data_IF_514861833635
#
_entry.id   IF_514861833635
#
_cell.length_a   1.000
_cell.length_b   1.000
_cell.length_c   1.000
_cell.angle_alpha   90.00
_cell.angle_beta   90.00
_cell.angle_gamma   90.00
#
_symmetry.space_group_name_H-M   'P 1'
#
loop_
_entity.id
_entity.type
_entity.pdbx_description
1 polymer ?
#
# COMPACT_ATOMS: atom_id res chain seq x y z
N UNK A 1 1.05 -25.75 14.14
CA UNK A 1 0.40 -27.19 13.19
C UNK A 1 0.45 -27.06 11.72
N UNK A 2 0.59 -27.86 10.69
CA UNK A 2 0.65 -27.99 9.23
C UNK A 2 -0.36 -28.82 8.85
N UNK A 3 -1.02 -28.20 8.35
CA UNK A 3 -2.45 -28.74 7.23
C UNK A 3 -1.51 -28.70 6.03
N UNK A 4 -1.94 -30.50 5.35
CA UNK A 4 -1.54 -30.15 4.13
C UNK A 4 -2.40 -31.01 3.51
N UNK A 5 -2.51 -30.08 2.23
CA UNK A 5 -3.95 -30.04 1.30
C UNK A 5 -5.52 -30.01 2.35
N UNK A 6 -6.34 -29.69 1.61
CA UNK A 6 -7.64 -29.41 2.40
C UNK A 6 -7.90 -27.79 2.54
N UNK A 7 -9.27 -27.36 2.47
CA UNK A 7 -9.12 -25.69 2.53
C UNK A 7 -9.74 -25.81 4.15
N UNK A 8 -9.91 -25.07 5.06
CA UNK A 8 -10.09 -25.36 6.42
C UNK A 8 -11.63 -24.06 5.95
N UNK A 9 -12.92 -24.64 6.58
CA UNK A 9 -14.21 -23.55 6.68
C UNK A 9 -14.74 -23.74 7.83
N UNK A 10 -14.95 -22.34 8.38
CA UNK A 10 -15.31 -22.14 9.59
C UNK A 10 -16.72 -21.30 9.49
N UNK A 11 -17.76 -21.34 10.03
CA UNK A 11 -19.00 -20.52 10.09
C UNK A 11 -19.29 -20.36 11.63
N UNK A 12 -20.28 -18.99 12.11
CA UNK A 12 -20.80 -18.76 13.03
C UNK A 12 -19.79 -18.71 14.49
N UNK A 13 -18.41 -18.79 13.84
CA UNK A 13 -17.46 -19.28 15.03
C UNK A 13 -16.68 -17.60 15.45
N UNK A 14 -17.46 -17.21 16.60
CA UNK A 14 -16.71 -15.86 17.34
C UNK A 14 -15.59 -16.53 18.00
N UNK A 15 -14.52 -15.88 17.97
CA UNK A 15 -13.47 -15.81 18.63
C UNK A 15 -11.91 -16.96 17.82
N UNK A 16 -12.45 -17.21 16.60
CA UNK A 16 -11.76 -18.73 15.95
C UNK A 16 -10.50 -18.36 15.89
N UNK A 17 -9.52 -19.00 16.17
CA UNK A 17 -7.99 -18.34 16.33
C UNK A 17 -7.41 -19.75 15.17
N UNK A 18 -6.17 -19.27 14.64
CA UNK A 18 -5.49 -20.10 14.03
C UNK A 18 -4.05 -19.12 13.99
N UNK A 19 -3.02 -19.92 14.87
CA UNK A 19 -1.74 -19.46 15.25
C UNK A 19 -0.55 -20.48 14.58
N UNK A 20 0.35 -19.87 14.93
CA UNK A 20 1.75 -20.81 14.73
C UNK A 20 1.38 -22.11 13.60
N UNK A 21 1.13 -22.11 13.07
CA UNK A 21 0.50 -22.53 11.82
C UNK A 21 1.35 -22.63 10.08
N UNK A 22 0.69 -23.33 9.45
CA UNK A 22 1.71 -24.05 8.13
C UNK A 22 0.25 -23.95 7.34
N UNK A 23 -0.61 -23.72 5.96
CA UNK A 23 -1.13 -24.23 5.09
C UNK A 23 -0.19 -24.09 3.81
N UNK A 24 -0.71 -25.81 3.36
CA UNK A 24 0.12 -25.65 2.23
C UNK A 24 -0.65 -26.74 1.19
N UNK A 25 -1.17 -26.03 -0.02
CA UNK A 25 -1.60 -26.97 -0.67
C UNK A 25 -3.48 -27.02 -0.78
N UNK A 26 -3.78 -25.93 0.11
CA UNK A 26 -5.36 -26.52 1.01
C UNK A 26 -5.72 -25.56 -0.04
N UNK A 27 -6.18 -25.11 -0.79
CA UNK A 27 -6.86 -25.18 -2.14
C UNK A 27 -5.93 -25.64 -3.53
N UNK A 28 -5.66 -26.42 -4.08
CA UNK A 28 -5.26 -27.15 -5.04
C UNK A 28 -5.45 -27.44 -6.07
N UNK A 29 -5.44 -28.24 -7.67
CA UNK A 29 -5.66 -28.51 -8.28
C UNK A 29 -7.26 -28.73 -8.46
N UNK A 30 -7.88 -27.56 -8.97
CA UNK A 30 -9.52 -27.75 -9.26
C UNK A 30 -10.27 -27.65 -7.54
N UNK A 31 -9.66 -27.52 -6.54
CA UNK A 31 -10.05 -27.19 -5.30
C UNK A 31 -10.68 -25.58 -5.49
N UNK A 32 -12.10 -25.63 -5.81
CA UNK A 32 -12.35 -24.06 -5.99
C UNK A 32 -12.63 -23.51 -4.65
N UNK A 33 -12.41 -24.27 -3.74
CA UNK A 33 -12.67 -23.46 -1.74
C UNK A 33 -11.47 -23.01 -1.54
N UNK A 34 -11.68 -21.91 -0.75
CA UNK A 34 -11.29 -20.72 -0.33
C UNK A 34 -10.59 -21.72 0.96
N UNK A 35 -9.69 -21.10 1.86
CA UNK A 35 -9.12 -21.29 3.53
C UNK A 35 -10.68 -19.80 3.89
N UNK A 36 -11.35 -20.45 5.04
CA UNK A 36 -12.42 -19.29 5.29
C UNK A 36 -12.95 -19.27 6.50
N UNK A 37 -13.08 -18.11 7.45
CA UNK A 37 -14.10 -18.03 8.53
C UNK A 37 -14.96 -17.03 8.39
N UNK A 38 -16.33 -17.55 8.17
CA UNK A 38 -17.70 -16.84 7.73
C UNK A 38 -18.69 -16.68 8.91
N UNK A 39 -19.02 -15.22 9.02
CA UNK A 39 -20.44 -14.75 9.73
C UNK A 39 -19.84 -14.60 11.47
N UNK A 40 -18.66 -14.77 11.79
CA UNK A 40 -18.06 -14.78 13.53
C UNK A 40 -17.66 -13.54 13.69
N UNK A 41 -17.37 -13.05 15.28
CA UNK A 41 -16.40 -12.23 15.09
C UNK A 41 -15.12 -12.52 16.39
N UNK A 42 -14.14 -11.51 16.04
CA UNK A 42 -12.78 -11.64 16.37
C UNK A 42 -12.10 -12.62 16.13
N UNK A 43 -11.83 -12.86 14.62
CA UNK A 43 -11.17 -14.06 14.42
C UNK A 43 -9.89 -13.48 14.04
N UNK A 44 -8.92 -14.91 14.74
CA UNK A 44 -7.36 -14.01 14.68
C UNK A 44 -6.67 -15.27 13.57
N UNK A 45 -6.29 -14.48 12.59
CA UNK A 45 -4.86 -15.57 11.88
C UNK A 45 -3.74 -14.94 12.05
N UNK A 46 -2.59 -15.98 12.97
CA UNK A 46 -1.77 -15.04 13.62
C UNK A 46 -0.31 -16.37 12.89
N UNK A 47 0.82 -15.52 12.94
CA UNK A 47 2.18 -16.62 12.94
C UNK A 47 2.09 -17.73 11.82
N UNK A 48 1.90 -17.50 10.73
CA UNK A 48 0.92 -18.76 9.89
C UNK A 48 1.62 -18.28 8.38
N UNK A 49 1.92 -19.12 7.74
CA UNK A 49 2.18 -19.44 6.13
C UNK A 49 1.55 -19.95 5.28
N UNK A 50 0.99 -19.51 4.48
CA UNK A 50 -0.13 -19.88 3.69
C UNK A 50 1.16 -20.15 1.82
N UNK A 51 1.39 -21.56 1.90
CA UNK A 51 2.03 -21.57 0.46
C UNK A 51 2.02 -22.59 -0.50
N UNK A 52 2.04 -22.76 -1.87
CA UNK A 52 1.53 -23.51 -2.35
C UNK A 52 0.41 -23.84 -3.10
N UNK A 53 -0.47 -22.46 -3.33
CA UNK A 53 -1.74 -22.53 -3.59
C UNK A 53 -2.57 -22.20 -4.44
N UNK A 54 -3.03 -22.95 -4.99
CA UNK A 54 -3.97 -22.01 -6.18
C UNK A 54 -5.66 -22.41 -6.74
N UNK A 55 -5.82 -22.05 -7.33
CA UNK A 55 -7.39 -21.86 -7.46
C UNK A 55 -8.61 -21.30 -6.84
N UNK A 56 -7.85 -21.13 -5.12
CA UNK A 56 -8.74 -19.75 -4.80
C UNK A 56 -8.03 -19.12 -3.38
N UNK A 57 -8.59 -18.02 -2.67
CA UNK A 57 -8.18 -16.97 -2.05
C UNK A 57 -7.20 -18.41 -1.25
N UNK A 58 -6.12 -17.64 -0.54
CA UNK A 58 -4.92 -18.32 0.60
C UNK A 58 -5.92 -18.33 1.53
N UNK A 59 -6.64 -17.04 2.29
CA UNK A 59 -7.60 -17.19 3.24
C UNK A 59 -8.69 -16.21 3.39
N UNK A 60 -9.63 -15.98 4.24
CA UNK A 60 -10.81 -15.32 3.88
C UNK A 60 -11.12 -15.32 5.15
N UNK A 61 -11.76 -13.39 5.59
CA UNK A 61 -12.68 -13.19 6.42
C UNK A 61 -13.88 -12.81 5.78
N UNK A 62 -15.50 -13.73 5.85
CA UNK A 62 -16.76 -13.30 5.52
C UNK A 62 -17.34 -12.62 6.35
N UNK A 63 -17.95 -11.64 6.66
CA UNK A 63 -19.09 -11.24 7.17
C UNK A 63 -18.67 -11.56 8.64
N UNK A 64 -17.12 -11.49 9.17
CA UNK A 64 -16.69 -11.45 10.21
C UNK A 64 -16.29 -10.43 10.66
N UNK A 65 -16.62 -9.68 11.90
CA UNK A 65 -16.63 -8.39 12.51
C UNK A 65 -15.33 -8.59 13.56
N UNK A 66 -14.45 -7.27 13.17
CA UNK A 66 -13.32 -7.54 13.83
C UNK A 66 -12.07 -8.58 14.05
N UNK A 67 -11.62 -9.26 12.75
CA UNK A 67 -10.66 -9.81 12.44
C UNK A 67 -9.31 -9.17 12.51
N UNK A 68 -8.37 -10.03 12.87
CA UNK A 68 -6.81 -9.70 13.07
C UNK A 68 -6.10 -10.70 12.26
N UNK A 69 -5.29 -9.77 11.23
CA UNK A 69 -4.23 -10.89 10.97
C UNK A 69 -3.04 -10.48 10.84
N UNK A 70 -2.39 -11.18 11.73
CA UNK A 70 -0.75 -10.53 12.25
C UNK A 70 0.42 -11.61 11.92
N UNK A 71 1.41 -10.86 11.53
CA UNK A 71 2.53 -11.68 11.22
C UNK A 71 2.50 -12.91 10.37
N UNK A 72 1.20 -12.87 9.12
CA UNK A 72 1.27 -13.83 8.13
C UNK A 72 2.02 -13.76 6.77
N UNK A 73 2.10 -14.88 6.25
CA UNK A 73 2.93 -14.99 4.91
C UNK A 73 2.14 -15.71 4.14
N UNK A 74 1.97 -14.69 3.20
CA UNK A 74 1.28 -15.50 2.26
C UNK A 74 2.41 -15.44 0.52
N UNK A 75 2.80 -16.88 0.08
CA UNK A 75 3.74 -16.79 -1.16
C UNK A 75 3.91 -17.99 -1.86
N UNK A 76 4.14 -18.20 -3.41
CA UNK A 76 3.97 -19.22 -4.16
C UNK A 76 2.27 -19.48 -4.44
N UNK A 77 1.71 -18.34 -4.56
CA UNK A 77 0.21 -18.61 -4.47
C UNK A 77 -0.44 -18.31 -5.87
N UNK A 78 -1.46 -18.95 -6.02
CA UNK A 78 -1.72 -18.29 -7.86
C UNK A 78 -0.91 -18.84 -8.53
N UNK A 79 -1.23 -19.81 -9.81
CA UNK A 79 -0.17 -20.30 -10.52
C UNK A 79 -0.60 -20.18 -11.99
N UNK A 80 -1.79 -19.54 -12.34
CA UNK A 80 -2.40 -19.29 -13.03
C UNK A 80 -2.54 -17.99 -13.60
N UNK A 81 -2.56 -17.52 -14.90
CA UNK A 81 -2.43 -16.03 -15.33
C UNK A 81 -4.30 -15.66 -15.51
N UNK A 82 -4.58 -14.45 -14.97
CA UNK A 82 -5.75 -13.39 -14.55
C UNK A 82 -6.66 -14.21 -13.52
N UNK A 83 -5.98 -14.86 -12.38
CA UNK A 83 -7.27 -14.66 -10.94
C UNK A 83 -6.69 -13.37 -10.47
N UNK A 84 -7.93 -13.79 -9.57
CA UNK A 84 -7.88 -12.25 -8.10
C UNK A 84 -8.31 -12.83 -7.42
N UNK A 85 -8.03 -14.05 -6.88
CA UNK A 85 -7.60 -14.96 -5.52
C UNK A 85 -7.40 -14.08 -4.42
N UNK A 86 -7.37 -12.92 -3.72
CA UNK A 86 -6.16 -12.38 -2.70
C UNK A 86 -6.94 -12.89 -1.64
N UNK A 87 -5.80 -13.03 -0.52
CA UNK A 87 -6.25 -13.00 0.80
C UNK A 87 -7.60 -11.86 1.24
N UNK A 88 -8.16 -11.80 1.64
CA UNK A 88 -8.98 -10.57 2.00
C UNK A 88 -10.23 -10.72 3.27
N UNK A 89 -10.75 -9.79 3.55
CA UNK A 89 -11.57 -9.47 4.25
C UNK A 89 -12.83 -8.68 3.76
N UNK A 90 -14.14 -9.31 3.47
CA UNK A 90 -15.18 -9.00 3.24
C UNK A 90 -16.38 -8.95 4.27
N UNK A 91 -17.26 -7.67 3.53
CA UNK A 91 -18.76 -7.73 4.17
C UNK A 91 -19.01 -7.75 5.66
N UNK A 92 -17.67 -7.32 6.71
CA UNK A 92 -18.10 -6.97 8.18
C UNK A 92 -18.36 -5.96 8.75
N UNK A 93 -19.55 -5.83 7.97
CA UNK A 93 -20.45 -5.33 8.74
C UNK A 93 -21.84 -5.90 8.99
N UNK A 94 -22.80 -4.70 9.58
CA UNK A 94 -23.54 -5.81 10.25
C UNK A 94 -25.28 -4.31 10.02
N UNK A 95 -26.34 -4.75 9.90
CA UNK A 95 -27.17 -3.24 10.11
C UNK A 95 -27.51 -3.27 8.70
N UNK A 96 -28.42 -2.02 8.38
CA UNK A 96 -28.48 -1.34 6.96
C UNK A 96 -28.45 0.08 7.03
N UNK A 97 -28.42 0.73 5.89
CA UNK A 97 -28.05 2.69 5.83
C UNK A 97 -29.52 2.54 6.20
N UNK A 98 -30.98 2.14 5.17
CA UNK A 98 -31.71 2.40 5.73
C UNK A 98 -32.82 2.61 6.66
N UNK A 99 -32.49 1.91 7.76
CA UNK A 99 -32.79 2.10 9.28
C UNK A 99 -31.92 2.76 10.13
N UNK A 100 -30.75 3.40 9.77
CA UNK A 100 -29.93 3.76 10.59
C UNK A 100 -29.07 2.99 11.69
N UNK A 101 -29.09 1.53 11.46
CA UNK A 101 -28.47 0.56 12.22
C UNK A 101 -27.30 -0.13 11.78
N UNK A 102 -26.48 0.41 10.75
CA UNK A 102 -25.13 0.19 9.77
C UNK A 102 -23.92 0.29 10.83
N UNK A 103 -23.44 -0.59 11.26
CA UNK A 103 -22.11 -0.68 12.07
C UNK A 103 -21.20 -1.67 11.18
N UNK A 104 -19.47 -0.89 11.49
CA UNK A 104 -18.45 -2.06 10.98
C UNK A 104 -17.72 -2.63 11.88
N UNK A 105 -17.23 -3.68 11.60
CA UNK A 105 -16.38 -3.97 12.13
C UNK A 105 -14.85 -4.68 11.97
N UNK A 106 -14.07 -3.30 11.38
CA UNK A 106 -13.28 -3.06 11.23
C UNK A 106 -11.91 -4.02 11.07
N UNK A 107 -10.88 -4.47 10.49
CA UNK A 107 -10.10 -5.26 10.60
C UNK A 107 -8.96 -5.00 10.36
N UNK A 108 -7.58 -6.15 11.04
CA UNK A 108 -6.54 -5.19 11.39
C UNK A 108 -5.60 -5.92 10.60
N UNK A 109 -4.48 -5.52 9.23
CA UNK A 109 -3.65 -6.26 9.24
C UNK A 109 -2.30 -5.91 9.48
N UNK A 110 -1.56 -6.85 10.08
CA UNK A 110 -0.08 -6.04 10.49
C UNK A 110 1.17 -7.39 10.23
N UNK A 111 2.15 -6.55 9.69
CA UNK A 111 3.33 -7.60 9.58
C UNK A 111 2.94 -8.91 8.40
N UNK A 112 2.22 -8.34 7.92
CA UNK A 112 1.68 -9.06 6.42
C UNK A 112 2.73 -9.13 5.51
N UNK A 113 2.82 -10.15 4.95
CA UNK A 113 3.92 -10.57 3.91
C UNK A 113 3.17 -11.48 2.50
N UNK A 114 2.99 -11.03 1.83
CA UNK A 114 2.70 -11.54 0.15
C UNK A 114 3.78 -11.40 -1.00
N UNK A 115 4.36 -12.31 -1.21
CA UNK A 115 5.25 -12.48 -2.21
C UNK A 115 5.96 -13.73 -3.05
N UNK A 116 6.03 -13.51 -4.03
CA UNK A 116 6.10 -14.09 -5.11
C UNK A 116 5.65 -15.01 -5.59
N UNK A 117 4.03 -14.41 -5.88
CA UNK A 117 3.17 -14.57 -5.89
C UNK A 117 2.64 -14.15 -7.61
N UNK A 118 1.96 -15.59 -8.55
CA UNK A 118 1.11 -15.17 -9.65
C UNK A 118 -0.01 -14.80 -9.52
N UNK A 119 -0.06 -13.35 -9.40
CA UNK A 119 -1.33 -13.04 -8.53
C UNK A 119 -1.02 -11.66 -7.68
N UNK A 120 -1.93 -11.14 -6.92
CA UNK A 120 -2.63 -9.44 -6.39
C UNK A 120 -2.15 -9.77 -4.82
N UNK A 121 -1.85 -8.37 -4.22
CA UNK A 121 -1.72 -8.95 -3.06
C UNK A 121 -2.81 -9.01 -2.04
N UNK A 122 -3.32 -8.04 -1.17
CA UNK A 122 -4.51 -7.77 0.04
C UNK A 122 -5.62 -7.71 -0.56
N UNK A 123 -6.58 -7.58 0.39
CA UNK A 123 -7.67 -6.65 0.00
C UNK A 123 -8.61 -6.87 1.40
N UNK A 124 -8.11 -5.35 1.99
CA UNK A 124 -8.41 -5.51 3.15
C UNK A 124 -10.29 -4.62 3.14
N UNK A 125 -11.09 -4.78 4.39
CA UNK A 125 -12.50 -4.80 4.56
C UNK A 125 -12.71 -3.12 5.01
N UNK A 126 -13.73 -2.99 5.65
CA UNK A 126 -13.88 -1.66 6.18
C UNK A 126 -13.37 -1.29 7.31
N UNK A 127 -13.09 0.50 7.28
CA UNK A 127 -12.21 0.63 8.09
C UNK A 127 -11.34 -0.10 8.52
N UNK A 128 -10.58 -0.49 7.91
CA UNK A 128 -8.81 -1.71 7.95
C UNK A 128 -8.12 -1.05 7.82
N UNK A 129 -7.15 -0.99 8.87
CA UNK A 129 -6.03 -0.73 9.07
C UNK A 129 -4.98 -1.71 8.44
N UNK A 130 -3.89 -1.34 7.56
CA UNK A 130 -2.45 -1.94 7.36
C UNK A 130 -1.11 -1.42 7.69
N UNK A 131 -0.52 -2.22 8.49
CA UNK A 131 0.61 -1.65 8.43
C UNK A 131 1.46 -2.69 8.87
N UNK A 132 3.08 -2.02 8.58
CA UNK A 132 4.06 -2.78 8.45
C UNK A 132 3.87 -4.05 7.48
N UNK A 133 3.26 -4.15 6.46
CA UNK A 133 3.52 -5.02 4.95
C UNK A 133 4.41 -4.85 4.20
N UNK A 134 4.36 -5.76 3.66
CA UNK A 134 5.21 -6.36 2.64
C UNK A 134 4.67 -6.67 1.21
N UNK A 135 4.54 -6.58 0.36
CA UNK A 135 3.84 -7.13 -1.03
C UNK A 135 4.78 -6.78 -2.09
N UNK A 136 5.62 -8.22 -2.90
CA UNK A 136 6.59 -7.78 -2.92
C UNK A 136 6.30 -8.78 -4.41
N UNK A 137 7.18 -8.50 -5.41
CA UNK A 137 7.06 -9.72 -6.77
C UNK A 137 5.54 -9.98 -6.78
N UNK A 138 4.67 -9.37 -7.23
CA UNK A 138 3.24 -9.53 -7.76
C UNK A 138 3.13 -9.70 -9.16
N UNK A 139 2.81 -10.76 -9.73
CA UNK A 139 2.54 -10.94 -10.71
C UNK A 139 1.78 -11.24 -11.84
N UNK A 140 0.28 -10.17 -12.02
CA UNK A 140 -0.95 -10.81 -12.80
C UNK A 140 -1.43 -9.64 -13.37
N UNK A 141 -1.72 -10.03 -14.48
CA UNK A 141 -2.36 -9.02 -15.35
C UNK A 141 -4.29 -8.85 -15.70
N UNK A 142 -4.16 -7.64 -14.35
CA UNK A 142 -5.62 -7.48 -14.00
C UNK A 142 -6.03 -6.30 -13.45
N UNK A 143 -6.94 -5.33 -13.60
CA UNK A 143 -6.93 -3.94 -12.75
C UNK A 143 -7.54 -4.36 -11.19
N UNK A 144 -6.26 -4.49 -10.54
CA UNK A 144 -6.43 -4.64 -9.64
C UNK A 144 -5.12 -4.28 -8.63
N UNK A 145 -4.52 -3.87 -7.56
CA UNK A 145 -3.24 -3.76 -6.74
C UNK A 145 -2.92 -4.84 -5.57
N UNK A 146 -1.77 -4.16 -5.06
CA UNK A 146 -1.15 -5.01 -3.97
C UNK A 146 -2.03 -4.55 -3.00
N UNK A 147 -2.58 -3.32 -2.48
CA UNK A 147 -3.39 -3.38 -1.52
C UNK A 147 -4.51 -2.43 -1.67
N UNK A 148 -5.37 -3.38 -2.34
CA UNK A 148 -7.13 -2.87 -2.87
C UNK A 148 -7.95 -2.68 -2.11
N UNK A 149 -8.43 -1.85 -1.99
CA UNK A 149 -9.87 -1.00 -0.96
C UNK A 149 -10.56 -0.87 -2.51
N UNK A 150 -12.04 -1.24 -2.22
CA UNK A 150 -13.23 -0.54 -2.87
C UNK A 150 -13.79 0.65 -2.36
N UNK A 151 -14.44 1.24 -2.88
CA UNK A 151 -14.76 2.74 -2.34
C UNK A 151 -15.45 2.38 -1.28
N UNK A 152 -16.45 1.44 -0.65
CA UNK A 152 -16.55 0.65 0.71
C UNK A 152 -15.57 0.86 1.73
N UNK A 153 -14.81 -0.14 1.12
CA UNK A 153 -13.51 -0.40 2.13
C UNK A 153 -12.57 0.60 2.19
N UNK A 154 -12.69 1.43 1.39
CA UNK A 154 -11.53 2.49 1.86
C UNK A 154 -12.34 3.59 2.60
N UNK A 155 -13.33 3.66 3.11
CA UNK A 155 -13.70 4.91 3.65
C UNK A 155 -13.25 4.09 4.98
N UNK A 156 -12.39 5.65 5.89
CA UNK A 156 -12.30 5.63 7.43
C UNK A 156 -11.02 4.13 7.11
N UNK A 157 -10.58 3.84 6.12
CA UNK A 157 -9.15 3.03 6.27
C UNK A 157 -8.33 3.87 6.35
N UNK A 158 -7.15 2.41 6.85
CA UNK A 158 -5.33 3.45 6.99
C UNK A 158 -4.81 2.07 6.32
N UNK A 159 -3.36 2.94 5.83
CA UNK A 159 -2.35 2.30 5.13
C UNK A 159 -0.58 2.85 5.78
N UNK A 160 -0.10 2.18 7.05
CA UNK A 160 0.90 2.71 7.29
C UNK A 160 2.20 1.94 7.16
N UNK A 161 3.43 2.61 7.27
CA UNK A 161 4.55 1.78 6.95
C UNK A 161 4.61 0.57 6.52
N UNK A 162 4.05 0.65 5.17
CA UNK A 162 4.26 -0.57 4.15
C UNK A 162 4.52 -0.11 2.82
N UNK A 163 4.96 -1.33 2.32
CA UNK A 163 6.21 -1.51 1.10
C UNK A 163 5.60 -2.30 0.49
N UNK A 164 4.89 -1.77 -0.95
CA UNK A 164 4.80 -2.31 -2.38
C UNK A 164 5.81 -2.02 -3.24
N UNK A 165 6.33 -3.29 -3.57
CA UNK A 165 7.56 -3.64 -4.58
C UNK A 165 6.99 -4.51 -5.94
N UNK A 166 7.54 -3.79 -7.01
CA UNK A 166 7.48 -4.83 -7.82
C UNK A 166 6.58 -6.06 -8.45
N UNK A 167 5.67 -4.68 -8.67
CA UNK A 167 4.11 -5.37 -9.37
C UNK A 167 3.27 -4.91 -10.49
N UNK A 168 4.56 -5.16 -11.41
CA UNK A 168 4.76 -4.82 -13.08
C UNK A 168 3.50 -4.39 -13.55
N UNK A 169 2.28 -5.11 -13.44
CA UNK A 169 0.51 -4.85 -14.05
C UNK A 169 0.14 -4.08 -13.33
N UNK A 170 0.26 -3.98 -11.87
CA UNK A 170 -0.73 -3.93 -10.98
C UNK A 170 -0.43 -2.19 -10.41
N UNK A 171 -1.72 -2.00 -9.93
CA UNK A 171 -1.03 -0.46 -8.79
C UNK A 171 -0.68 -0.90 -7.56
N UNK A 172 0.19 -0.42 -7.35
CA UNK A 172 0.89 -0.66 -5.50
C UNK A 172 -0.24 -0.68 -4.44
N UNK A 173 -0.89 0.97 -4.41
CA UNK A 173 -2.07 1.06 -3.50
C UNK A 173 -3.84 1.58 -4.47
N UNK A 174 -4.16 0.93 -4.58
CA UNK A 174 -5.32 1.68 -4.95
C UNK A 174 -6.58 1.58 -4.10
N UNK A 175 -7.17 3.33 -3.96
CA UNK A 175 -8.75 3.11 -3.67
C UNK A 175 -9.66 3.55 -4.70
N UNK A 176 -10.28 2.12 -5.10
CA UNK A 176 -10.88 2.07 -6.06
C UNK A 176 -12.58 2.57 -5.99
N UNK A 177 -12.86 2.89 -7.23
CA UNK A 177 -14.53 2.78 -7.79
C UNK A 177 -14.73 3.50 -8.87
N UNK A 178 -16.15 3.55 -9.45
CA UNK A 178 -16.60 4.57 -10.08
C UNK A 178 -16.80 5.88 -9.17
N UNK A 179 -17.44 5.53 -8.18
CA UNK A 179 -17.48 6.35 -7.12
C UNK A 179 -16.64 6.29 -5.58
N UNK A 180 -15.38 6.93 -5.78
CA UNK A 180 -14.38 6.80 -4.85
C UNK A 180 -14.93 6.40 -3.20
N UNK A 181 -14.12 5.98 -2.23
CA UNK A 181 -14.46 6.46 -0.92
C UNK A 181 -13.90 7.51 -0.32
N UNK A 182 -14.43 7.73 1.01
CA UNK A 182 -13.65 8.91 1.37
C UNK A 182 -13.06 9.02 2.96
N UNK A 183 -12.29 9.83 3.42
CA UNK A 183 -11.49 9.98 5.11
C UNK A 183 -10.65 8.91 4.76
N UNK A 184 -9.67 8.39 3.63
CA UNK A 184 -8.53 7.05 3.74
C UNK A 184 -7.45 7.72 3.67
N UNK A 185 -6.59 7.80 4.77
CA UNK A 185 -5.35 7.49 5.17
C UNK A 185 -4.44 6.23 4.25
N UNK A 186 -3.06 7.26 3.73
CA UNK A 186 -2.20 6.70 3.88
C UNK A 186 -0.50 7.31 4.05
N UNK A 187 -0.23 6.47 5.27
CA UNK A 187 1.38 7.59 5.87
C UNK A 187 2.69 6.77 5.80
N UNK A 188 3.73 7.27 5.52
CA UNK A 188 4.90 5.99 4.88
C UNK A 188 4.49 4.65 4.50
N UNK A 189 4.36 5.10 3.25
CA UNK A 189 3.87 3.88 2.47
C UNK A 189 4.96 4.05 1.09
N UNK A 190 5.71 3.02 0.37
CA UNK A 190 6.92 2.63 -0.26
C UNK A 190 5.93 2.50 -1.37
N UNK A 191 5.88 2.31 -2.68
CA UNK A 191 5.34 1.79 -3.95
C UNK A 191 6.53 2.04 -4.97
N UNK A 192 6.71 0.74 -5.73
CA UNK A 192 7.90 1.30 -6.52
C UNK A 192 7.80 0.07 -7.41
N UNK A 193 8.45 0.43 -8.80
CA UNK A 193 8.22 -1.08 -9.68
C UNK A 193 7.04 -1.27 -10.00
N UNK A 194 5.96 -0.83 -10.02
CA UNK A 194 4.48 -1.15 -10.22
C UNK A 194 4.13 -0.98 -11.31
N UNK A 195 2.91 -0.83 -12.26
CA UNK A 195 2.44 -0.81 -13.02
C UNK A 195 1.84 1.18 -12.72
N UNK A 196 1.23 1.45 -11.78
CA UNK A 196 1.18 2.44 -11.01
C UNK A 196 1.92 2.38 -9.73
N UNK A 197 1.77 3.90 -8.65
CA UNK A 197 2.40 3.78 -7.78
C UNK A 197 1.28 3.79 -6.65
N UNK A 198 0.43 4.77 -6.65
CA UNK A 198 -0.94 4.97 -6.12
C UNK A 198 -2.19 5.28 -7.01
N UNK A 199 -3.19 4.96 -6.71
CA UNK A 199 -4.32 5.28 -7.59
C UNK A 199 -5.48 5.60 -6.48
N UNK A 200 -5.80 6.80 -5.94
CA UNK A 200 -6.29 7.20 -4.65
C UNK A 200 -7.61 7.75 -5.38
N UNK A 201 -8.40 7.48 -5.80
CA UNK A 201 -10.42 8.05 -6.18
C UNK A 201 -11.00 8.16 -5.15
N UNK A 202 -11.85 9.07 -4.92
CA UNK A 202 -12.34 9.30 -3.81
C UNK A 202 -12.19 10.84 -3.39
N UNK A 203 -12.54 11.28 -2.17
CA UNK A 203 -12.14 12.70 -1.72
C UNK A 203 -11.85 12.42 0.05
N UNK A 204 -11.15 13.51 0.53
CA UNK A 204 -10.78 13.90 1.94
C UNK A 204 -10.07 12.97 1.92
N UNK A 205 -9.19 12.42 1.11
CA UNK A 205 -8.27 11.19 2.10
C UNK A 205 -6.87 12.12 2.38
N UNK A 206 -5.56 11.75 3.30
CA UNK A 206 -4.84 11.59 3.96
C UNK A 206 -3.87 11.49 3.40
N UNK A 207 -3.09 11.74 1.91
CA UNK A 207 -1.59 11.01 1.16
C UNK A 207 -0.45 11.62 1.85
N UNK A 208 0.47 11.16 2.74
CA UNK A 208 1.38 11.52 3.66
C UNK A 208 2.48 10.70 3.61
N UNK A 209 3.93 11.72 2.96
CA UNK A 209 4.89 10.64 3.60
C UNK A 209 4.99 9.09 2.73
N UNK A 210 4.61 9.57 1.05
CA UNK A 210 4.73 8.57 0.29
C UNK A 210 6.13 8.26 -0.58
N UNK A 211 6.42 7.18 -0.78
CA UNK A 211 7.30 7.51 -1.69
C UNK A 211 6.89 6.51 -2.96
N UNK A 212 7.40 6.86 -4.05
CA UNK A 212 7.26 5.98 -5.05
C UNK A 212 7.98 6.59 -6.82
N UNK A 213 8.42 5.67 -7.32
CA UNK A 213 9.24 5.79 -8.28
C UNK A 213 9.74 4.00 -9.51
N UNK A 214 10.27 4.35 -10.44
CA UNK A 214 10.36 3.33 -11.35
C UNK A 214 9.04 2.49 -11.77
N UNK A 215 7.87 3.30 -11.41
CA UNK A 215 6.52 2.37 -12.23
C UNK A 215 6.38 2.88 -13.64
N UNK A 216 6.02 1.70 -14.39
CA UNK A 216 5.91 2.36 -16.15
C UNK A 216 5.00 3.14 -16.60
N UNK A 217 4.17 3.95 -15.19
CA UNK A 217 2.61 4.94 -15.85
C UNK A 217 2.69 6.02 -14.33
N UNK A 218 1.72 5.76 -13.98
CA UNK A 218 1.41 7.26 -12.97
C UNK A 218 2.40 6.56 -11.64
N UNK A 219 3.31 7.62 -11.48
CA UNK A 219 3.62 7.03 -9.61
C UNK A 219 2.08 7.75 -8.86
N UNK A 220 1.58 9.00 -9.02
CA UNK A 220 0.12 9.14 -8.47
C UNK A 220 -0.31 9.46 -8.97
N UNK A 221 -1.88 8.67 -8.67
CA UNK A 221 -3.23 9.45 -9.62
C UNK A 221 -4.30 9.45 -8.30
N UNK A 222 -4.37 11.04 -8.53
CA UNK A 222 -5.77 11.18 -7.75
C UNK A 222 -6.66 12.87 -8.58
N UNK A 223 -7.47 11.05 -9.20
CA UNK A 223 -8.48 11.86 -10.16
C UNK A 223 -9.25 12.62 -10.00
N UNK A 224 -10.24 13.98 -10.52
CA UNK A 224 -10.90 14.76 -10.12
C UNK A 224 -12.23 14.23 -10.38
N UNK A 225 -12.55 13.36 -11.11
CA UNK A 225 -13.66 12.64 -11.75
C UNK A 225 -14.23 11.17 -11.17
N UNK A 226 -13.59 10.69 -10.05
CA UNK A 226 -14.08 9.79 -9.62
C UNK A 226 -14.50 10.15 -8.22
N UNK A 227 -15.73 10.16 -8.05
CA UNK A 227 -16.59 10.96 -6.94
C UNK A 227 -17.57 11.35 -7.12
N UNK A 228 -18.48 11.20 -5.72
CA UNK A 228 -20.17 10.72 -6.32
C UNK A 228 -21.32 11.06 -4.72
N UNK A 229 -20.30 12.14 -4.22
CA UNK A 229 -21.05 12.74 -2.85
C UNK A 229 -20.68 11.81 -1.90
N UNK A 230 -20.73 11.68 -0.68
CA UNK A 230 -20.54 11.01 0.43
C UNK A 230 -21.35 9.45 0.67
N UNK A 231 -22.63 9.55 0.21
CA UNK A 231 -23.57 7.96 0.00
C UNK A 231 -23.08 7.33 -0.97
N UNK A 232 -22.02 7.75 -2.22
CA UNK A 232 -21.58 7.23 -3.19
C UNK A 232 -22.71 6.87 -4.68
N UNK A 233 -23.73 7.40 -3.93
CA UNK A 233 -24.94 7.66 -5.24
C UNK A 233 -25.13 8.80 -5.87
N UNK A 234 -25.63 8.59 -7.03
CA UNK A 234 -26.16 9.40 -8.23
C UNK A 234 -24.62 9.81 -9.12
N UNK A 235 -24.76 10.87 -9.05
CA UNK A 235 -23.66 11.67 -10.53
C UNK A 235 -22.43 12.03 -9.72
N UNK A 236 -21.88 12.26 -10.86
CA UNK A 236 -20.32 12.29 -10.75
C UNK A 236 -20.21 13.51 -9.88
N UNK A 237 -19.27 13.98 -9.18
CA UNK A 237 -19.22 15.67 -8.14
C UNK A 237 -17.39 15.47 -8.57
N UNK A 238 -16.92 17.07 -8.53
CA UNK A 238 -15.43 17.07 -8.13
C UNK A 238 -14.78 15.92 -6.97
N UNK A 239 -14.43 15.08 -7.39
CA UNK A 239 -12.97 13.93 -6.42
C UNK A 239 -11.84 14.71 -5.76
N UNK A 240 -11.36 14.79 -4.51
CA UNK A 240 -10.35 14.52 -3.98
C UNK A 240 -9.97 16.28 -4.39
N UNK A 241 -11.02 16.97 -4.15
CA UNK A 241 -10.84 18.75 -3.68
C UNK A 241 -10.40 19.05 -2.31
N UNK A 242 -10.99 18.06 -1.40
CA UNK A 242 -10.63 17.94 -0.26
C UNK A 242 -9.44 17.11 0.31
N UNK A 243 -9.08 16.74 -0.20
CA UNK A 243 -7.96 15.46 -0.38
C UNK A 243 -6.01 16.27 0.35
N UNK A 244 -5.42 15.58 0.77
CA UNK A 244 -4.10 16.36 1.31
C UNK A 244 -3.12 15.32 0.44
N UNK A 245 -2.11 15.87 -0.32
CA UNK A 245 -1.11 15.66 -0.37
C UNK A 245 0.41 16.27 -0.16
N UNK A 246 1.09 15.85 1.04
CA UNK A 246 1.86 16.05 1.62
C UNK A 246 3.41 15.01 1.70
N UNK A 247 4.81 15.70 1.74
CA UNK A 247 5.61 15.08 2.19
C UNK A 247 6.39 14.38 1.36
N UNK A 248 5.87 14.07 -0.15
CA UNK A 248 5.79 12.90 -1.15
C UNK A 248 6.98 12.79 -1.96
N UNK A 249 7.71 11.59 -2.53
CA UNK A 249 8.83 11.90 -3.49
C UNK A 249 7.66 11.07 -4.68
N UNK A 250 8.18 11.39 -5.77
CA UNK A 250 7.69 10.70 -6.89
C UNK A 250 8.62 11.02 -8.13
N UNK A 251 9.04 9.94 -9.30
CA UNK A 251 9.94 10.30 -10.08
C UNK A 251 9.02 10.07 -11.27
N UNK A 252 8.12 9.59 -11.48
CA UNK A 252 6.84 10.10 -12.98
C UNK A 252 5.79 9.95 -12.71
N UNK A 253 4.79 10.07 -13.79
CA UNK A 253 4.18 10.86 -13.87
C UNK A 253 2.92 10.70 -12.95
N UNK A 254 2.49 12.20 -13.00
CA UNK A 254 1.41 12.46 -12.01
C UNK A 254 0.10 12.64 -12.37
N UNK A 255 -1.31 12.16 -12.05
CA UNK A 255 -2.39 13.42 -12.45
C UNK A 255 -2.77 13.52 -11.08
N UNK A 256 -2.80 14.97 -10.94
CA UNK A 256 -3.54 15.79 -9.83
C UNK A 256 -4.33 16.53 -10.17
N UNK A 257 -5.83 16.48 -10.06
CA UNK A 257 -6.54 17.18 -10.70
C UNK A 257 -6.89 18.70 -9.79
N UNK A 258 -7.55 18.47 -8.25
CA UNK A 258 -8.13 19.01 -7.46
C UNK A 258 -7.13 19.38 -6.25
N UNK A 259 -5.99 18.39 -6.00
CA UNK A 259 -5.66 18.02 -4.93
C UNK A 259 -4.52 19.43 -4.57
N UNK A 260 -4.59 20.76 -3.49
CA UNK A 260 -3.99 21.81 -4.03
C UNK A 260 -2.14 21.75 -3.79
N UNK A 261 -1.84 20.52 -3.25
CA UNK A 261 -0.44 20.03 -2.79
C UNK A 261 0.50 19.49 -4.09
N UNK A 262 -0.63 19.56 -5.04
CA UNK A 262 0.22 19.26 -6.29
C UNK A 262 -0.53 19.39 -7.55
N UNK A 263 -1.68 20.30 -7.38
CA UNK A 263 -1.90 21.12 -8.64
C UNK A 263 -1.49 21.92 -9.48
N UNK A 264 0.05 22.29 -9.31
CA UNK A 264 1.01 23.10 -9.73
C UNK A 264 2.16 22.15 -9.86
N UNK A 265 2.02 20.76 -10.43
CA UNK A 265 2.93 19.89 -9.89
C UNK A 265 4.04 19.91 -10.92
N UNK A 266 4.34 21.50 -11.55
CA UNK A 266 5.63 21.39 -12.70
C UNK A 266 6.52 22.87 -12.27
N UNK A 267 5.94 23.32 -10.92
CA UNK A 267 6.70 24.27 -10.62
C UNK A 267 7.41 23.71 -9.00
N UNK A 268 8.47 23.94 -9.35
CA UNK A 268 9.22 23.35 -7.64
C UNK A 268 8.68 23.81 -6.20
N UNK A 269 8.76 25.70 -6.54
CA UNK A 269 8.37 26.22 -5.24
C UNK A 269 7.07 25.30 -4.71
N UNK A 270 6.05 25.56 -5.87
CA UNK A 270 4.50 25.28 -5.06
C UNK A 270 4.75 23.97 -4.59
N UNK A 271 5.23 22.95 -4.86
CA UNK A 271 6.01 21.34 -4.23
C UNK A 271 6.74 21.65 -3.25
N UNK A 272 7.59 22.42 -2.64
CA UNK A 272 8.11 22.74 -1.71
C UNK A 272 7.20 23.50 -0.72
N UNK A 273 6.36 24.15 -0.82
CA UNK A 273 5.38 24.30 0.14
C UNK A 273 4.39 23.35 1.08
N UNK A 274 4.64 22.33 0.04
CA UNK A 274 4.26 21.33 0.91
C UNK A 274 4.68 19.70 1.21
N UNK A 275 6.24 20.31 0.92
CA UNK A 275 7.05 19.12 1.11
C UNK A 275 7.05 18.15 0.63
N UNK A 276 6.37 18.58 -0.91
CA UNK A 276 6.37 17.31 -1.97
C UNK A 276 7.81 17.50 -3.13
N UNK A 277 8.51 16.59 -3.34
CA UNK A 277 9.64 16.38 -3.84
C UNK A 277 8.90 15.72 -5.66
N UNK A 278 8.67 16.03 -6.53
CA UNK A 278 8.47 15.56 -8.13
C UNK A 278 9.49 15.67 -9.28
N UNK A 279 10.23 14.47 -9.56
CA UNK A 279 11.57 14.60 -10.12
C UNK A 279 11.55 15.61 -11.38
N UNK A 280 10.76 15.39 -11.89
CA UNK A 280 10.72 16.30 -13.19
C UNK A 280 10.58 18.16 -13.11
N UNK A 281 10.03 18.21 -11.95
CA UNK A 281 9.68 19.75 -11.40
C UNK A 281 10.98 20.24 -11.54
N UNK A 282 11.88 19.13 -10.78
CA UNK A 282 13.27 19.88 -10.23
C UNK A 282 14.45 19.79 -11.48
N UNK A 283 14.69 20.05 -12.55
CA UNK A 283 15.24 19.80 -13.45
C UNK A 283 15.73 20.66 -13.49
N UNK A 284 17.33 20.42 -12.53
CA UNK A 284 18.85 21.03 -11.98
C UNK A 284 19.58 20.53 -13.22
N UNK A 285 19.74 21.48 -14.67
CA UNK A 285 20.66 21.80 -15.40
C UNK A 285 20.59 20.43 -16.44
N UNK A 286 19.69 20.00 -16.73
CA UNK A 286 19.51 19.23 -18.31
C UNK A 286 20.72 17.94 -18.73
N UNK A 287 21.49 17.35 -17.39
CA UNK A 287 22.24 16.57 -17.90
C UNK A 287 22.44 15.32 -16.65
N UNK A 288 21.66 15.85 -15.63
CA UNK A 288 21.92 14.54 -14.88
C UNK A 288 20.45 14.78 -14.46
N UNK A 289 20.15 13.52 -14.44
CA UNK A 289 18.83 12.96 -14.43
C UNK A 289 18.38 13.24 -12.99
N UNK A 290 17.42 13.76 -12.50
CA UNK A 290 16.81 13.94 -11.15
C UNK A 290 16.02 12.42 -10.64
N UNK A 291 17.06 11.59 -10.98
CA UNK A 291 15.95 10.27 -10.37
C UNK A 291 15.99 10.10 -8.89
N UNK A 292 14.58 9.67 -8.11
CA UNK A 292 14.51 9.51 -6.88
C UNK A 292 14.96 8.53 -5.96
N UNK A 293 16.16 7.75 -6.67
CA UNK A 293 17.00 6.84 -6.56
C UNK A 293 18.33 7.55 -6.00
N UNK A 294 18.79 8.47 -6.78
CA UNK A 294 20.12 9.29 -6.36
C UNK A 294 19.80 10.13 -5.03
N UNK A 295 18.82 9.85 -4.91
CA UNK A 295 18.68 11.24 -3.41
C UNK A 295 18.25 10.01 -2.35
N UNK A 296 18.13 8.65 -2.31
CA UNK A 296 18.29 7.85 -1.11
C UNK A 296 19.25 6.70 -1.01
N UNK A 297 19.23 5.83 0.17
CA UNK A 297 20.82 5.61 0.69
C UNK A 297 20.99 3.57 -0.11
N UNK A 298 19.71 3.32 -0.06
CA UNK A 298 19.71 1.46 -0.53
C UNK A 298 18.81 1.01 -1.57
N UNK A 299 18.03 2.47 -2.37
CA UNK A 299 16.88 1.83 -2.75
C UNK A 299 17.01 0.15 -3.59
N UNK A 300 15.45 0.25 -4.19
CA UNK A 300 15.35 -0.55 -5.05
C UNK A 300 15.35 -0.33 -6.58
N UNK A 301 15.72 -1.34 -7.40
CA UNK A 301 15.64 -1.00 -8.83
C UNK A 301 15.14 -1.63 -9.47
N UNK A 302 14.85 -1.97 -10.49
CA UNK A 302 14.58 -2.49 -11.86
C UNK A 302 15.73 -3.04 -12.53
N UNK A 303 16.63 -2.09 -12.75
CA UNK A 303 18.05 -2.25 -13.24
C UNK A 303 19.00 -3.54 -12.70
N UNK A 304 18.61 -3.35 -11.00
CA UNK A 304 19.58 -4.70 -10.68
C UNK A 304 19.30 -5.73 -11.37
N UNK A 305 17.65 -6.43 -11.95
CA UNK A 305 17.12 -7.40 -12.55
C UNK A 305 17.65 -7.62 -14.03
N UNK A 306 18.76 -6.87 -14.40
CA UNK A 306 19.49 -7.06 -15.92
C UNK A 306 20.90 -7.77 -15.78
N UNK A 307 20.70 -8.42 -16.86
CA UNK A 307 21.70 -9.03 -17.17
C UNK A 307 23.52 -7.87 -16.96
N UNK A 308 24.30 -8.57 -16.79
CA UNK A 308 25.82 -7.82 -17.14
C UNK A 308 26.17 -7.38 -18.52
N UNK A 309 25.82 -8.07 -19.47
CA UNK A 309 25.59 -7.42 -20.83
C UNK A 309 24.93 -6.34 -21.23
N UNK A 310 23.52 -6.56 -20.29
CA UNK A 310 22.56 -5.78 -20.87
C UNK A 310 23.21 -3.86 -19.89
N UNK A 311 23.91 -4.69 -18.56
CA UNK A 311 23.59 -3.33 -17.70
C UNK A 311 25.21 -2.42 -18.59
N UNK A 312 26.13 -3.38 -19.04
CA UNK A 312 27.14 -2.85 -19.59
C UNK A 312 26.97 -1.76 -21.42
N UNK A 313 25.69 -2.50 -21.95
CA UNK A 313 25.09 -2.00 -23.29
C UNK A 313 24.48 -0.58 -22.53
N UNK A 314 24.09 -0.22 -21.42
CA UNK A 314 23.14 0.66 -21.21
C UNK A 314 24.20 1.90 -20.49
N UNK A 315 25.21 1.21 -19.58
CA UNK A 315 26.10 2.37 -18.70
C UNK A 315 27.07 2.15 -18.86
N UNK A 316 27.79 1.51 -19.86
CA UNK A 316 29.06 1.12 -20.23
C UNK A 316 29.93 0.50 -19.06
N UNK A 317 29.75 -0.24 -17.87
CA UNK A 317 30.27 -0.98 -16.93
C UNK A 317 28.80 -1.39 -16.04
N UNK A 318 29.23 -2.53 -15.44
CA UNK A 318 28.24 -2.87 -14.65
C UNK A 318 28.08 -1.95 -13.26
N UNK A 319 27.11 -1.07 -12.63
CA UNK A 319 27.48 -0.33 -11.44
C UNK A 319 27.17 -0.88 -10.55
N UNK A 320 27.02 -2.10 -10.28
CA UNK A 320 27.03 -2.94 -8.78
C UNK A 320 27.36 -4.11 -9.16
N UNK A 321 28.51 -4.31 -7.96
CA UNK A 321 29.64 -5.49 -7.79
C UNK A 321 28.41 -6.55 -6.72
N UNK A 322 27.26 -6.77 -6.42
CA UNK A 322 26.09 -7.07 -5.73
C UNK A 322 25.00 -6.98 -6.41
N UNK A 323 24.50 -7.98 -7.07
CA UNK A 323 22.82 -8.12 -7.89
C UNK A 323 21.81 -8.31 -6.35
N UNK A 324 22.22 -8.47 -5.46
CA UNK A 324 21.19 -8.76 -4.16
C UNK A 324 20.52 -7.37 -3.65
N UNK A 325 19.16 -7.04 -3.84
CA UNK A 325 18.66 -5.50 -3.43
C UNK A 325 19.14 -5.50 -1.98
N UNK A 326 19.40 -4.52 -1.43
CA UNK A 326 18.68 -4.01 -0.02
C UNK A 326 17.58 -3.11 -0.51
N UNK A 327 16.88 -2.78 0.74
CA UNK A 327 15.53 -1.44 0.90
C UNK A 327 16.08 -0.79 1.74
N UNK A 328 16.27 0.68 1.69
CA UNK A 328 16.85 1.43 2.56
C UNK A 328 16.23 2.44 2.21
N UNK A 329 14.93 2.82 1.93
CA UNK A 329 14.64 4.25 1.27
C UNK A 329 14.77 5.62 1.80
N UNK A 330 15.18 5.22 3.11
CA UNK A 330 15.61 6.77 3.65
C UNK A 330 16.75 7.49 3.06
N UNK A 331 16.22 8.83 3.08
CA UNK A 331 17.05 9.86 2.16
C UNK A 331 18.92 9.93 2.39
N UNK A 332 19.72 9.54 1.72
CA UNK A 332 21.11 9.24 1.71
C UNK A 332 22.08 11.14 2.24
N UNK A 333 23.36 10.73 2.61
CA UNK A 333 23.69 11.81 3.06
C UNK A 333 24.04 12.90 2.02
N UNK A 334 23.58 14.46 2.07
CA UNK A 334 23.84 14.97 1.38
C UNK A 334 22.39 15.48 0.28
N UNK A 335 21.20 14.32 0.72
CA UNK A 335 20.07 14.58 -0.20
C UNK A 335 19.51 15.91 -0.36
N UNK A 336 18.74 16.85 -0.85
CA UNK A 336 18.07 17.46 -0.68
C UNK A 336 16.56 16.58 -0.33
N UNK A 337 16.40 16.00 -0.13
CA UNK A 337 14.92 15.15 0.98
C UNK A 337 14.96 15.31 2.03
N UNK A 338 16.29 15.79 2.56
CA UNK A 338 16.62 15.94 4.34
C UNK A 338 16.28 17.49 4.53
N UNK A 339 15.33 17.25 5.82
CA UNK A 339 14.72 18.55 6.43
C UNK A 339 13.99 19.38 5.33
N UNK A 340 13.33 18.85 4.59
CA UNK A 340 12.36 19.44 3.24
C UNK A 340 11.23 19.56 3.18
N UNK A 341 10.38 18.77 4.30
CA UNK A 341 9.24 18.27 4.47
C UNK A 341 8.26 19.15 5.39
N UNK A 342 7.21 18.83 5.53
CA UNK A 342 6.50 19.93 7.06
C UNK A 342 5.99 19.20 7.80
N UNK A 343 6.02 19.28 8.89
CA UNK A 343 5.60 18.75 10.42
C UNK A 343 3.96 18.51 10.26
N UNK A 344 3.95 17.23 10.38
CA UNK A 344 1.95 17.27 10.69
C UNK A 344 1.84 16.53 11.75
N UNK A 345 1.26 17.15 12.55
CA UNK A 345 0.57 16.37 13.80
C UNK A 345 0.08 15.25 13.76
N UNK A 346 0.53 14.32 15.04
CA UNK A 346 0.61 13.04 15.15
C UNK A 346 0.90 12.04 14.39
N UNK A 347 1.60 12.89 12.85
CA UNK A 347 2.14 11.35 12.15
C UNK A 347 3.92 11.49 11.82
N UNK A 348 4.92 13.02 11.81
CA UNK A 348 6.33 13.44 12.21
C UNK A 348 6.67 13.82 13.31
N UNK A 349 5.66 14.33 14.07
CA UNK A 349 6.38 14.98 15.19
C UNK A 349 5.84 14.58 16.50
N UNK A 350 6.17 13.42 16.54
CA UNK A 350 6.24 12.46 18.11
C UNK A 350 5.24 12.19 19.07
N UNK A 351 3.84 12.74 18.41
CA UNK A 351 2.87 12.73 19.19
C UNK A 351 2.10 11.55 18.80
N UNK A 352 1.47 10.84 20.03
CA UNK A 352 0.53 9.80 19.26
C UNK A 352 -0.75 10.63 19.42
N UNK A 353 -1.48 10.86 18.28
CA UNK A 353 -3.13 11.13 17.52
C UNK A 353 -3.88 10.13 17.67
N UNK A 354 -4.66 9.48 17.58
CA UNK A 354 -5.82 9.13 16.90
C UNK A 354 -6.46 9.90 15.84
N UNK A 355 -5.65 8.78 14.66
CA UNK A 355 -6.39 9.97 13.74
C UNK A 355 -7.85 8.58 12.97
N UNK A 356 -8.39 8.28 11.96
CA UNK A 356 -8.87 6.62 11.45
C UNK A 356 -8.36 5.52 12.47
N UNK A 357 -7.62 5.43 12.92
CA UNK A 357 -6.59 4.22 13.53
C UNK A 357 -5.62 4.87 14.81
N UNK A 358 -5.57 4.05 16.03
CA UNK A 358 -4.76 4.69 16.73
C UNK A 358 -3.40 4.03 17.07
N UNK A 359 -2.40 4.80 17.64
CA UNK A 359 -1.12 4.37 17.39
C UNK A 359 -1.24 2.74 18.06
N UNK A 360 -0.50 1.63 17.16
CA UNK A 360 -0.33 0.68 17.98
C UNK A 360 0.68 0.72 18.99
N UNK A 361 1.14 1.32 18.98
CA UNK A 361 2.68 1.57 20.18
C UNK A 361 2.66 2.45 20.66
N UNK A 362 2.76 3.01 21.96
CA UNK A 362 3.46 4.43 22.46
C UNK A 362 4.47 5.13 21.49
N UNK A 363 4.42 6.09 21.01
CA UNK A 363 5.34 6.57 20.06
C UNK A 363 5.99 6.04 18.94
N UNK A 364 4.76 5.54 18.44
CA UNK A 364 5.04 4.43 17.08
C UNK A 364 5.35 5.92 15.66
N UNK A 365 4.57 7.03 15.92
CA UNK A 365 4.67 8.27 15.17
C UNK A 365 5.62 8.80 15.75
N UNK A 366 6.91 8.53 15.31
CA UNK A 366 8.10 9.12 16.03
C UNK A 366 8.44 10.97 15.22
N UNK A 367 9.47 11.59 16.48
CA UNK A 367 9.99 12.64 16.16
C UNK A 367 10.59 13.07 15.03
N UNK A 368 10.47 13.59 13.85
CA UNK A 368 11.62 13.77 12.52
C UNK A 368 13.28 14.07 13.62
N UNK A 369 13.93 13.98 12.67
CA UNK A 369 15.34 14.20 13.49
C UNK A 369 15.94 15.50 12.23
N UNK A 370 15.96 16.19 12.84
CA UNK A 370 17.04 17.48 12.45
C UNK A 370 16.05 18.88 12.26
N UNK A 371 16.35 20.09 11.55
CA UNK A 371 15.35 20.41 11.56
C UNK A 371 13.65 21.09 11.33
N UNK A 372 13.89 20.15 10.15
CA UNK A 372 12.21 20.14 9.97
C UNK A 372 12.53 18.51 9.70
N UNK A 373 10.99 17.96 9.46
CA UNK A 373 10.67 16.05 8.61
C UNK A 373 11.13 15.99 7.38
N UNK A 374 11.63 14.95 6.86
CA UNK A 374 11.98 14.69 5.88
C UNK A 374 11.18 14.49 4.47
N UNK A 375 11.84 14.38 3.22
CA UNK A 375 10.52 14.29 2.26
C UNK A 375 10.44 13.07 1.99
N UNK A 376 9.40 12.29 1.69
CA UNK A 376 9.29 10.76 1.71
C UNK A 376 8.81 10.22 3.02
N UNK A 377 9.07 8.50 3.39
CA UNK A 377 8.48 7.72 4.26
C UNK A 377 9.42 7.61 5.28
N UNK A 378 10.51 8.11 5.54
CA UNK A 378 11.55 7.93 6.26
C UNK A 378 12.79 8.76 6.45
N UNK A 379 13.39 8.61 8.01
CA UNK A 379 14.10 10.21 7.85
C UNK A 379 15.14 9.76 8.00
N UNK A 380 16.60 10.53 7.95
CA UNK A 380 17.69 10.20 7.17
C UNK A 380 18.57 10.22 9.17
N UNK A 381 19.84 9.10 8.83
CA UNK A 381 20.27 8.73 9.98
C UNK A 381 19.13 7.62 10.80
N UNK A 382 18.44 7.62 11.04
CA UNK A 382 17.66 7.28 11.97
C UNK A 382 17.88 5.42 11.67
N UNK A 383 17.54 4.66 12.72
CA UNK A 383 18.30 3.50 12.80
C UNK A 383 17.06 2.27 13.15
N UNK A 384 15.71 3.14 13.13
CA UNK A 384 14.62 2.15 13.36
C UNK A 384 13.84 2.22 11.66
N UNK A 385 13.79 1.35 11.05
CA UNK A 385 13.30 0.70 9.57
C UNK A 385 12.36 -0.27 9.85
#
# INVERSE_FOLDING_TARGET
LHFFSGSLNAVYCDYFVIEDSKFSFSSDMKANLPNRVKKGEYGILRNTIFENMNSSAPWQFISNMYPLIENVMFTNTEWFSLSASYPMVGTNYRGAVKDGSLYHGGDTWRYVTVKDVFGAGIVPGYRSLVEYGRFENLYVFIDGSGIQRNGASAEYSTTRYSWIINAPDLNGMRWNSACGGTYADAHHVVSVGNRRGFRLKGDYHDALHLLTYENSNQDISLPGGKYCGPDRQGAAEPGNVNSILMNTVTENGIECANVPGCKDNNKPESLESTGNWFAYAFNYNKKTWGHVMHHLENPWSLNRAKSDEKLEELYGEVPWEKKIQNYDFRPKKGSILIDAGKVIEGINDGTDKTLNHKPSYPGQNRKYVGEAPDVGPYEYGDSVY
#
